data_IF_425481947962
#
_entry.id   IF_425481947962
#
_cell.length_a   1.000
_cell.length_b   1.000
_cell.length_c   1.000
_cell.angle_alpha   90.00
_cell.angle_beta   90.00
_cell.angle_gamma   90.00
#
_symmetry.space_group_name_H-M   'P 1'
#
loop_
_entity.id
_entity.type
_entity.pdbx_description
1 polymer ?
#
# COMPACT_ATOMS: atom_id res chain seq x y z
N UNK A 1 19.69 3.81 5.44
CA UNK A 1 18.50 3.40 5.35
C UNK A 1 18.05 2.14 5.03
N UNK A 2 18.74 1.29 4.21
CA UNK A 2 18.61 -0.41 3.71
C UNK A 2 19.26 -1.01 5.37
N UNK A 3 20.64 -0.45 6.03
CA UNK A 3 20.92 -1.59 6.90
C UNK A 3 20.09 -0.85 7.81
N UNK A 4 19.43 -0.40 8.15
CA UNK A 4 18.38 0.37 9.34
C UNK A 4 17.27 -0.84 9.02
N UNK A 5 16.65 -0.83 7.49
CA UNK A 5 15.40 -1.41 7.48
C UNK A 5 16.18 -3.50 7.94
N UNK A 6 17.33 -3.85 7.37
CA UNK A 6 17.64 -5.15 7.71
C UNK A 6 18.37 -5.10 9.15
N UNK A 7 18.10 -4.41 10.32
CA UNK A 7 18.12 -4.61 11.32
C UNK A 7 20.25 -4.60 11.81
N UNK A 8 20.90 -4.07 10.58
CA UNK A 8 22.27 -3.97 10.35
C UNK A 8 22.45 -4.87 10.28
N UNK A 9 22.11 -6.11 9.76
CA UNK A 9 22.56 -6.99 9.11
C UNK A 9 23.45 -6.95 7.52
N UNK A 10 23.60 -5.77 7.42
CA UNK A 10 23.77 -5.85 5.70
C UNK A 10 25.82 -4.83 6.02
N UNK A 11 25.83 -4.70 7.67
CA UNK A 11 27.32 -4.64 8.05
C UNK A 11 27.33 -2.77 6.95
N UNK A 12 28.26 -2.06 7.22
CA UNK A 12 29.15 -1.14 6.36
C UNK A 12 29.10 -0.91 5.00
N UNK A 13 29.83 -1.85 4.60
CA UNK A 13 30.13 -1.99 2.92
C UNK A 13 29.26 -2.88 2.59
N UNK A 14 28.27 -2.62 1.98
CA UNK A 14 27.48 -3.58 1.00
C UNK A 14 26.95 -2.56 -0.56
N UNK A 15 27.34 -3.83 -1.53
CA UNK A 15 26.96 -3.31 -2.77
C UNK A 15 25.77 -3.75 -2.82
N UNK A 16 24.90 -2.82 -3.95
CA UNK A 16 23.79 -3.86 -4.42
C UNK A 16 23.69 -4.22 -5.90
N UNK A 17 23.26 -5.16 -6.21
CA UNK A 17 23.50 -6.07 -7.37
C UNK A 17 22.24 -5.78 -7.79
N UNK A 18 21.70 -5.11 -9.27
CA UNK A 18 20.60 -5.56 -9.72
C UNK A 18 20.50 -5.47 -11.37
N UNK A 19 19.67 -6.05 -12.48
CA UNK A 19 19.24 -5.80 -13.08
C UNK A 19 18.24 -4.57 -13.53
N UNK A 20 18.27 -3.55 -13.69
CA UNK A 20 16.88 -2.53 -14.50
C UNK A 20 16.29 -2.89 -15.69
N UNK A 21 16.15 -3.81 -15.90
CA UNK A 21 15.86 -4.26 -17.50
C UNK A 21 14.67 -5.50 -17.03
N UNK A 22 13.59 -5.16 -16.16
CA UNK A 22 12.57 -5.92 -15.86
C UNK A 22 11.59 -6.16 -17.53
N UNK A 23 11.10 -7.15 -17.32
CA UNK A 23 10.00 -7.41 -18.51
C UNK A 23 8.73 -6.23 -19.11
N UNK A 24 8.74 -5.55 -20.03
CA UNK A 24 7.79 -5.03 -20.57
C UNK A 24 6.59 -5.84 -20.30
N UNK A 25 5.91 -6.47 -19.16
CA UNK A 25 4.58 -7.07 -19.24
C UNK A 25 3.59 -5.82 -19.53
N UNK A 26 2.60 -5.89 -20.57
CA UNK A 26 1.40 -5.01 -20.69
C UNK A 26 0.82 -4.94 -19.43
N UNK A 27 0.62 -4.30 -18.67
CA UNK A 27 -0.16 -4.41 -17.04
C UNK A 27 -1.42 -4.22 -17.76
N UNK A 28 -2.17 -4.79 -17.50
CA UNK A 28 -3.61 -4.66 -17.26
C UNK A 28 -4.39 -4.59 -15.78
N UNK A 29 -3.95 -2.76 -15.69
CA UNK A 29 -4.45 -2.13 -14.61
C UNK A 29 -5.50 -2.70 -13.57
N UNK A 30 -6.71 -2.61 -15.17
CA UNK A 30 -8.12 -2.75 -14.54
C UNK A 30 -8.22 -4.10 -14.11
N UNK A 31 -7.93 -4.46 -14.76
CA UNK A 31 -7.99 -6.55 -14.45
C UNK A 31 -8.03 -6.83 -12.52
N UNK A 32 -6.01 -6.05 -12.51
CA UNK A 32 -5.60 -6.77 -11.36
C UNK A 32 -5.98 -5.52 -10.07
N UNK A 33 -6.40 -4.32 -10.17
CA UNK A 33 -6.99 -3.61 -9.88
C UNK A 33 -8.15 -4.36 -8.93
N UNK A 34 -9.35 -4.79 -9.79
CA UNK A 34 -10.34 -5.32 -9.03
C UNK A 34 -9.74 -6.90 -8.03
N UNK A 35 -9.21 -7.79 -8.48
CA UNK A 35 -8.57 -9.09 -7.97
C UNK A 35 -8.09 -8.33 -6.24
N UNK A 36 -7.13 -7.79 -6.23
CA UNK A 36 -6.38 -6.95 -5.50
C UNK A 36 -6.94 -6.33 -4.23
N UNK A 37 -7.94 -5.65 -4.06
CA UNK A 37 -8.85 -4.88 -3.77
C UNK A 37 -9.50 -5.41 -2.84
N UNK A 38 -9.80 -6.45 -2.55
CA UNK A 38 -10.14 -7.65 -1.94
C UNK A 38 -9.41 -8.13 -0.90
N UNK A 39 -8.32 -8.78 -1.69
CA UNK A 39 -7.17 -9.79 -1.21
C UNK A 39 -6.15 -8.05 -0.15
N UNK A 40 -5.95 -7.44 -0.80
CA UNK A 40 -4.89 -6.10 0.07
C UNK A 40 -5.00 -6.68 1.52
N UNK A 41 -3.69 -6.47 2.31
CA UNK A 41 -3.93 -6.57 3.70
C UNK A 41 -4.42 -5.48 4.43
N UNK A 42 -4.42 -4.22 3.82
CA UNK A 42 -4.67 -3.21 4.65
C UNK A 42 -6.25 -3.15 4.47
N UNK A 43 -6.75 -3.61 3.63
CA UNK A 43 -8.60 -3.93 3.41
C UNK A 43 -9.22 -4.77 4.26
N UNK A 44 -8.54 -5.85 4.05
CA UNK A 44 -8.62 -7.04 4.94
C UNK A 44 -8.35 -6.86 6.74
N UNK A 45 -7.57 -6.11 6.67
CA UNK A 45 -7.78 -5.35 8.30
C UNK A 45 -8.84 -4.53 8.63
N UNK A 46 -9.39 -3.55 7.65
CA UNK A 46 -9.77 -2.59 8.33
C UNK A 46 -11.67 -3.58 7.95
N UNK A 47 -11.84 -4.50 7.30
CA UNK A 47 -13.09 -5.38 7.38
C UNK A 47 -12.81 -6.39 8.80
N UNK A 48 -11.73 -6.68 9.37
CA UNK A 48 -11.95 -7.29 10.33
C UNK A 48 -12.18 -5.91 11.82
N UNK A 49 -12.03 -5.12 11.50
CA UNK A 49 -12.30 -3.84 12.34
C UNK A 49 -13.92 -3.76 12.46
N UNK A 50 -14.52 -3.98 11.29
CA UNK A 50 -15.59 -3.57 10.88
C UNK A 50 -15.89 -4.63 11.80
N UNK A 51 -15.86 -6.20 11.66
CA UNK A 51 -16.97 -6.84 11.99
C UNK A 51 -17.08 -7.02 13.34
N UNK A 52 -15.59 -6.80 14.11
CA UNK A 52 -15.45 -6.07 15.38
C UNK A 52 -16.40 -5.44 15.93
N UNK A 53 -16.52 -3.96 15.01
CA UNK A 53 -17.20 -3.27 15.69
C UNK A 53 -18.52 -3.85 15.36
N UNK A 54 -19.00 -4.59 14.44
CA UNK A 54 -20.53 -4.83 14.47
C UNK A 54 -20.80 -6.04 15.51
N UNK A 55 -19.81 -6.87 15.98
CA UNK A 55 -20.12 -7.72 17.02
C UNK A 55 -19.98 -7.25 18.51
N UNK A 56 -19.34 -5.93 18.57
CA UNK A 56 -19.49 -5.01 19.77
C UNK A 56 -21.09 -4.98 20.15
N UNK A 57 -21.58 -4.03 18.64
CA UNK A 57 -22.40 -3.64 18.77
C UNK A 57 -23.68 -4.72 18.74
N UNK A 58 -23.63 -5.85 18.43
CA UNK A 58 -24.56 -7.00 19.04
C UNK A 58 -24.74 -7.36 20.21
N UNK A 59 -22.68 -7.19 20.86
CA UNK A 59 -22.98 -7.52 22.42
C UNK A 59 -23.69 -6.63 23.18
N UNK A 60 -23.61 -5.23 22.51
CA UNK A 60 -24.59 -4.12 23.34
C UNK A 60 -26.20 -4.18 23.59
N UNK A 61 -26.40 -4.63 22.42
CA UNK A 61 -27.94 -5.21 22.13
C UNK A 61 -27.91 -6.25 22.94
N UNK A 62 -27.39 -7.28 23.37
CA UNK A 62 -28.13 -8.75 23.77
C UNK A 62 -27.79 -8.37 25.42
N UNK A 63 -26.70 -7.84 25.31
CA UNK A 63 -26.33 -6.72 27.07
C UNK A 63 -27.56 -6.35 27.93
N UNK A 64 -29.19 -6.42 27.17
CA UNK A 64 -30.23 -5.71 27.59
C UNK A 64 -30.67 -6.81 28.06
N UNK A 65 -30.86 -7.92 27.87
CA UNK A 65 -31.50 -9.28 28.39
C UNK A 65 -30.60 -9.36 29.96
N UNK A 66 -30.76 -9.26 30.78
CA UNK A 66 -30.68 -9.66 32.16
C UNK A 66 -30.25 -11.22 32.55
N UNK A 67 -28.60 -10.95 32.78
CA UNK A 67 -28.35 -12.58 33.37
C UNK A 67 -29.06 -12.73 34.51
N UNK A 68 -29.51 -14.33 34.59
CA UNK A 68 -30.11 -14.75 35.81
C UNK A 68 -28.93 -15.59 36.50
N UNK A 69 -28.86 -15.31 37.70
CA UNK A 69 -27.87 -15.70 38.58
C UNK A 69 -28.34 -16.42 39.71
N UNK A 70 -27.58 -17.96 39.40
CA UNK A 70 -27.91 -18.72 40.92
C UNK A 70 -27.13 -18.31 41.97
N UNK A 71 -27.51 -18.44 43.34
CA UNK A 71 -27.17 -17.94 44.02
C UNK A 71 -27.08 -18.94 45.19
N UNK A 72 -26.46 -19.71 46.27
CA UNK A 72 -26.05 -20.83 46.63
C UNK A 72 -25.61 -20.31 47.74
N UNK A 73 -26.08 -20.33 49.30
CA UNK A 73 -24.92 -19.76 50.59
C UNK A 73 -25.26 -20.84 51.74
N UNK A 74 -24.09 -21.24 52.20
CA UNK A 74 -23.79 -21.99 53.55
C UNK A 74 -23.23 -21.13 54.65
N UNK A 75 -24.60 -20.90 55.57
CA UNK A 75 -23.97 -20.19 56.62
C UNK A 75 -23.83 -21.31 57.97
N UNK A 76 -22.48 -21.42 58.75
CA UNK A 76 -22.75 -21.89 59.80
C UNK A 76 -22.25 -21.06 61.19
N UNK A 77 -23.45 -21.08 62.05
CA UNK A 77 -22.75 -19.37 62.83
C UNK A 77 -23.23 -20.42 64.31
N UNK A 78 -22.37 -20.29 65.15
CA UNK A 78 -22.50 -20.84 66.69
C UNK A 78 -23.49 -22.20 66.80
N UNK A 79 -23.47 -23.05 65.84
CA UNK A 79 -23.85 -24.20 66.17
C UNK A 79 -25.30 -24.89 65.04
N UNK A 80 -26.13 -23.38 64.78
CA UNK A 80 -27.03 -23.34 63.39
C UNK A 80 -26.38 -23.33 62.20
N UNK A 81 -26.69 -24.43 61.55
CA UNK A 81 -26.59 -24.83 59.67
C UNK A 81 -27.50 -23.98 58.93
N UNK A 82 -27.11 -23.42 58.33
CA UNK A 82 -28.34 -22.97 57.23
C UNK A 82 -27.67 -22.41 55.68
N UNK A 83 -28.67 -23.65 54.92
CA UNK A 83 -28.20 -23.65 52.83
C UNK A 83 -29.64 -22.74 52.82
N UNK A 84 -29.18 -21.60 51.86
CA UNK A 84 -29.62 -20.86 51.25
C UNK A 84 -29.67 -20.83 49.72
N UNK A 85 -30.20 -21.35 48.78
CA UNK A 85 -30.20 -21.58 47.17
C UNK A 85 -31.43 -20.14 47.19
N UNK A 86 -30.92 -19.41 46.02
CA UNK A 86 -31.95 -18.33 45.41
C UNK A 86 -31.90 -18.26 43.75
N UNK A 87 -32.34 -17.41 43.11
CA UNK A 87 -32.02 -16.76 41.63
C UNK A 87 -32.75 -15.21 42.12
N UNK A 88 -31.40 -14.29 41.54
CA UNK A 88 -31.71 -13.56 41.50
C UNK A 88 -31.80 -13.04 40.04
N UNK A 89 -32.45 -11.93 39.05
CA UNK A 89 -32.69 -11.55 38.03
C UNK A 89 -33.11 -9.74 38.29
N UNK A 90 -31.75 -9.14 37.43
CA UNK A 90 -31.77 -7.99 37.71
C UNK A 90 -32.42 -6.93 36.92
N UNK A 91 -34.02 -6.86 37.10
CA UNK A 91 -34.77 -6.05 36.34
C UNK A 91 -33.98 -4.76 35.83
N UNK A 92 -33.97 -4.21 34.32
CA UNK A 92 -33.52 -3.13 33.90
C UNK A 92 -34.57 -2.19 33.44
N UNK A 93 -35.47 -1.62 34.68
CA UNK A 93 -36.57 -0.55 34.65
C UNK A 93 -36.45 0.23 34.54
N UNK A 94 -35.41 1.32 34.25
CA UNK A 94 -35.01 2.64 33.63
C UNK A 94 -33.74 2.91 32.55
N UNK A 95 -32.87 1.80 33.32
CA UNK A 95 -31.49 1.70 31.69
C UNK A 95 -31.47 0.60 31.49
N UNK A 96 -31.62 0.93 29.74
CA UNK A 96 -31.44 -0.26 28.94
C UNK A 96 -30.42 -0.02 28.08
N UNK A 97 -29.39 0.22 28.46
CA UNK A 97 -27.56 0.41 27.41
C UNK A 97 -28.49 1.16 26.38
N UNK A 98 -29.05 2.34 26.47
CA UNK A 98 -29.66 3.22 24.78
C UNK A 98 -27.79 3.91 24.83
N UNK A 99 -27.20 4.19 25.53
CA UNK A 99 -26.07 5.02 24.89
C UNK A 99 -24.67 4.49 24.87
N UNK A 100 -24.76 3.26 25.22
CA UNK A 100 -23.50 2.44 24.79
C UNK A 100 -23.81 1.59 23.32
N UNK A 101 -25.11 1.35 23.31
CA UNK A 101 -25.58 1.05 22.18
C UNK A 101 -25.61 1.86 20.93
N UNK A 102 -25.42 2.91 21.39
CA UNK A 102 -25.60 4.20 20.17
C UNK A 102 -23.94 4.70 20.04
N UNK A 103 -23.17 4.46 21.19
CA UNK A 103 -21.83 4.33 20.99
C UNK A 103 -21.39 3.49 20.26
N UNK A 104 -21.70 2.38 20.35
CA UNK A 104 -21.57 1.23 19.28
C UNK A 104 -21.95 1.43 18.16
N UNK A 105 -23.08 2.10 17.83
CA UNK A 105 -23.63 2.19 16.46
C UNK A 105 -22.28 2.99 16.11
N UNK A 106 -22.44 4.55 16.51
CA UNK A 106 -21.38 5.09 15.89
C UNK A 106 -19.80 5.07 16.01
N UNK A 107 -19.86 3.69 16.89
CA UNK A 107 -18.05 3.12 16.10
C UNK A 107 -18.42 2.56 14.94
N UNK A 108 -19.81 1.53 14.65
CA UNK A 108 -19.58 0.97 13.50
C UNK A 108 -19.73 1.38 12.91
N UNK A 109 -20.67 2.38 12.18
CA UNK A 109 -20.15 3.54 11.16
C UNK A 109 -18.73 4.02 10.87
N UNK A 110 -18.18 4.26 11.63
CA UNK A 110 -17.04 4.87 11.57
C UNK A 110 -16.22 3.97 10.87
N UNK A 111 -16.30 2.89 11.21
CA UNK A 111 -15.13 1.28 11.14
C UNK A 111 -16.03 0.95 9.58
N UNK A 112 -16.69 1.21 9.06
CA UNK A 112 -17.57 1.20 7.71
C UNK A 112 -16.62 2.18 7.09
N UNK A 113 -17.17 3.71 7.55
CA UNK A 113 -16.88 4.28 6.91
C UNK A 113 -15.18 3.98 6.47
N UNK A 114 -14.19 3.93 6.85
CA UNK A 114 -13.13 3.58 7.13
C UNK A 114 -12.59 3.04 6.25
N UNK A 115 -13.42 1.37 6.40
CA UNK A 115 -12.85 0.55 5.22
C UNK A 115 -13.19 1.13 3.98
N UNK A 116 -14.49 1.71 3.62
CA UNK A 116 -14.99 2.15 2.20
C UNK A 116 -13.75 2.93 2.14
N UNK A 117 -13.56 4.49 2.70
CA UNK A 117 -12.46 5.38 2.32
C UNK A 117 -11.25 4.31 1.91
N UNK A 118 -10.36 3.25 2.90
CA UNK A 118 -9.37 2.88 2.50
C UNK A 118 -9.02 1.92 1.18
N UNK A 119 -10.73 1.80 0.65
CA UNK A 119 -10.76 0.63 -0.59
C UNK A 119 -10.91 1.78 -1.64
N UNK A 120 -11.52 2.91 -1.66
CA UNK A 120 -11.31 3.91 -2.68
C UNK A 120 -9.91 4.68 -2.72
N UNK A 121 -9.20 5.16 -1.70
CA UNK A 121 -7.50 5.03 -1.85
C UNK A 121 -6.75 4.58 -2.22
N UNK A 122 -6.99 3.22 -2.23
CA UNK A 122 -6.29 1.91 -2.67
C UNK A 122 -6.38 1.87 -4.07
N UNK A 123 -7.71 2.24 -4.67
CA UNK A 123 -8.06 1.92 -6.06
C UNK A 123 -7.27 3.32 -7.02
N UNK A 124 -7.38 4.36 -6.15
CA UNK A 124 -7.17 5.51 -7.06
C UNK A 124 -5.71 5.59 -7.11
N UNK A 125 -4.70 4.82 -5.48
CA UNK A 125 -3.76 4.85 -5.89
C UNK A 125 -2.85 3.92 -6.83
N UNK A 126 -3.71 2.75 -7.18
CA UNK A 126 -3.29 1.67 -8.07
C UNK A 126 -3.16 2.50 -9.89
N UNK A 127 -4.68 2.86 -9.60
CA UNK A 127 -5.05 3.68 -11.20
C UNK A 127 -3.70 4.97 -11.41
N UNK A 128 -3.57 5.23 -10.30
CA UNK A 128 -2.55 6.85 -10.44
C UNK A 128 -0.86 6.11 -11.11
N UNK A 129 -0.80 4.56 -10.39
CA UNK A 129 0.45 3.99 -10.40
C UNK A 129 0.67 3.29 -11.42
N UNK A 130 -0.53 3.30 -11.86
CA UNK A 130 -0.76 2.35 -12.99
C UNK A 130 0.06 3.47 -14.33
N UNK A 131 -0.84 4.31 -13.89
CA UNK A 131 -0.47 5.72 -15.04
C UNK A 131 0.81 6.28 -15.09
N UNK A 132 1.23 6.67 -14.24
CA UNK A 132 2.71 6.51 -13.45
C UNK A 132 3.92 5.98 -14.75
N UNK A 133 3.25 4.45 -14.55
CA UNK A 133 4.09 3.10 -14.95
C UNK A 133 4.34 3.32 -17.14
N UNK A 134 2.94 3.87 -17.24
CA UNK A 134 2.31 3.60 -18.43
C UNK A 134 2.89 4.57 -18.69
N UNK A 135 2.89 6.05 -18.80
CA UNK A 135 4.45 7.34 -19.32
C UNK A 135 5.22 7.48 -19.13
N UNK A 136 5.88 6.18 -18.12
CA UNK A 136 7.56 6.09 -18.10
C UNK A 136 7.91 5.30 -19.29
N UNK A 137 7.23 4.45 -19.49
CA UNK A 137 7.38 3.34 -20.75
C UNK A 137 7.48 3.90 -21.96
N UNK A 138 6.27 4.57 -22.20
CA UNK A 138 6.14 5.92 -23.64
C UNK A 138 7.39 6.83 -23.92
N UNK A 139 8.12 7.13 -22.46
CA UNK A 139 9.40 8.00 -22.48
C UNK A 139 10.06 7.06 -22.79
N UNK A 140 10.31 5.96 -21.93
CA UNK A 140 11.75 4.95 -22.31
C UNK A 140 11.09 4.61 -24.08
N UNK A 141 10.87 4.45 -24.29
CA UNK A 141 9.81 4.00 -25.88
C UNK A 141 10.67 4.90 -26.87
N UNK A 142 10.65 6.34 -26.30
CA UNK A 142 11.11 7.27 -27.24
C UNK A 142 12.64 7.40 -27.34
N UNK A 143 13.47 7.31 -26.51
CA UNK A 143 14.99 6.90 -26.45
C UNK A 143 15.44 5.95 -27.14
N UNK A 144 14.69 4.56 -27.05
CA UNK A 144 15.08 3.37 -27.66
C UNK A 144 14.89 3.52 -29.12
N UNK A 145 13.85 3.81 -29.61
CA UNK A 145 13.47 4.27 -31.13
C UNK A 145 13.81 4.90 -31.82
N UNK A 146 14.34 6.23 -30.89
CA UNK A 146 15.30 7.32 -31.90
C UNK A 146 16.17 8.00 -31.13
N UNK A 147 16.29 8.89 -30.16
CA UNK A 147 16.90 9.86 -29.61
C UNK A 147 18.28 9.75 -29.28
N UNK A 148 18.72 8.33 -28.92
CA UNK A 148 20.26 7.53 -28.55
C UNK A 148 20.91 7.72 -29.75
N UNK A 149 19.93 6.86 -31.26
CA UNK A 149 20.66 6.89 -32.04
C UNK A 149 20.46 7.86 -32.94
N UNK A 150 19.99 8.79 -32.18
CA UNK A 150 20.22 9.86 -33.43
C UNK A 150 21.26 10.86 -33.27
N UNK A 151 21.32 10.76 -31.29
CA UNK A 151 22.71 11.59 -30.31
C UNK A 151 23.94 11.11 -31.29
N UNK A 152 24.27 9.37 -31.43
CA UNK A 152 25.54 8.75 -31.96
C UNK A 152 25.32 9.29 -33.32
N UNK A 153 24.63 9.18 -34.19
CA UNK A 153 24.88 9.29 -35.45
C UNK A 153 25.11 11.05 -35.90
N UNK A 154 24.71 11.97 -35.11
CA UNK A 154 25.16 13.18 -34.89
C UNK A 154 26.47 13.28 -34.21
N UNK A 155 26.91 12.74 -33.61
CA UNK A 155 28.59 12.80 -32.76
C UNK A 155 29.17 12.11 -33.86
N UNK A 156 28.55 10.86 -34.81
CA UNK A 156 29.77 10.20 -35.54
C UNK A 156 29.55 11.33 -37.38
N UNK A 157 28.65 12.10 -37.27
CA UNK A 157 28.59 12.99 -38.59
C UNK A 157 30.14 14.12 -38.06
N UNK A 158 29.15 14.98 -36.75
CA UNK A 158 30.38 15.97 -36.28
C UNK A 158 32.15 15.17 -36.61
N UNK A 159 32.28 14.37 -35.80
CA UNK A 159 33.97 14.06 -36.17
C UNK A 159 34.04 13.52 -37.51
N UNK A 160 33.66 13.31 -38.28
CA UNK A 160 33.89 13.17 -39.62
C UNK A 160 33.87 13.98 -40.44
N UNK A 161 33.08 15.30 -39.73
CA UNK A 161 32.92 16.67 -40.77
C UNK A 161 34.38 17.16 -40.15
N UNK A 162 34.58 17.10 -38.89
CA UNK A 162 35.68 18.00 -38.59
C UNK A 162 37.44 17.22 -39.01
N UNK A 163 37.58 15.94 -38.95
CA UNK A 163 38.61 14.79 -40.09
C UNK A 163 38.71 15.36 -41.46
N UNK A 164 37.49 16.07 -42.29
CA UNK A 164 37.69 16.42 -43.21
C UNK A 164 37.97 18.42 -43.18
N UNK A 165 38.23 19.01 -42.42
CA UNK A 165 38.34 20.04 -41.96
C UNK A 165 36.95 20.96 -42.70
N UNK A 166 35.58 20.14 -42.38
CA UNK A 166 34.58 20.66 -42.64
C UNK A 166 33.68 21.15 -41.60
N UNK A 167 33.65 20.81 -40.36
CA UNK A 167 33.43 21.16 -39.07
C UNK A 167 34.87 22.07 -38.11
N UNK A 168 33.76 22.69 -37.05
CA UNK A 168 34.78 23.24 -35.90
C UNK A 168 35.33 21.98 -34.66
N UNK A 169 36.22 22.20 -33.85
CA UNK A 169 36.35 21.42 -32.76
C UNK A 169 35.06 21.39 -31.89
N UNK A 170 34.63 22.62 -31.90
CA UNK A 170 33.32 23.26 -31.00
C UNK A 170 32.31 22.67 -31.51
N UNK A 171 32.00 22.54 -32.80
CA UNK A 171 30.90 21.43 -33.16
C UNK A 171 30.83 19.93 -32.67
N UNK A 172 31.76 19.01 -32.50
CA UNK A 172 32.06 18.18 -32.07
C UNK A 172 32.20 17.99 -30.70
N UNK A 173 32.71 19.21 -30.12
CA UNK A 173 32.05 19.06 -28.24
C UNK A 173 31.12 18.79 -28.12
N UNK A 174 29.84 20.19 -28.78
CA UNK A 174 28.77 20.13 -28.61
C UNK A 174 28.05 18.93 -28.99
N UNK A 175 28.18 18.15 -30.21
CA UNK A 175 27.93 17.26 -30.48
C UNK A 175 28.15 15.85 -29.23
N UNK A 176 29.60 15.86 -28.93
CA UNK A 176 29.68 15.06 -27.62
C UNK A 176 29.01 15.30 -26.19
N UNK A 177 28.61 16.68 -26.01
CA UNK A 177 27.90 16.59 -24.79
C UNK A 177 26.31 16.31 -24.81
N UNK A 178 25.84 16.84 -25.85
CA UNK A 178 24.52 16.37 -26.13
C UNK A 178 24.57 14.90 -26.32
N UNK A 179 25.20 14.05 -26.61
CA UNK A 179 25.19 12.64 -26.74
C UNK A 179 25.51 11.91 -24.97
N UNK A 180 26.02 12.63 -24.46
CA UNK A 180 26.81 12.51 -22.88
C UNK A 180 25.12 12.98 -22.56
N UNK A 181 24.38 13.71 -22.53
CA UNK A 181 23.45 14.34 -21.86
C UNK A 181 22.36 13.00 -22.24
N UNK A 182 22.43 13.24 -23.22
CA UNK A 182 21.09 11.88 -23.76
C UNK A 182 21.27 10.50 -23.27
N UNK A 183 22.60 9.98 -23.01
CA UNK A 183 22.79 8.95 -22.49
C UNK A 183 22.53 9.33 -20.57
N UNK A 184 22.82 10.28 -20.10
CA UNK A 184 21.98 10.19 -18.83
C UNK A 184 20.79 10.11 -18.55
N UNK A 185 20.12 10.91 -19.42
CA UNK A 185 18.41 11.20 -19.65
C UNK A 185 17.56 10.06 -19.84
N UNK A 186 18.47 8.93 -20.57
CA UNK A 186 18.24 7.61 -20.82
C UNK A 186 18.06 7.12 -19.42
N UNK A 187 19.52 6.95 -18.81
CA UNK A 187 19.57 6.58 -17.59
C UNK A 187 18.57 6.73 -16.45
N UNK A 188 18.03 8.20 -16.47
CA UNK A 188 17.54 8.40 -15.41
C UNK A 188 16.18 8.06 -15.94
N UNK A 189 15.50 7.49 -17.02
CA UNK A 189 14.09 7.40 -17.39
C UNK A 189 14.13 6.04 -17.22
N UNK A 190 15.25 4.99 -17.17
CA UNK A 190 15.49 3.63 -16.91
C UNK A 190 14.75 3.78 -15.17
N UNK A 191 15.16 4.41 -14.30
CA UNK A 191 15.64 4.38 -13.12
C UNK A 191 13.58 5.14 -12.73
N UNK A 192 13.98 6.18 -13.42
CA UNK A 192 11.90 6.36 -13.68
C UNK A 192 11.00 5.34 -13.39
N UNK A 193 11.09 4.44 -14.36
CA UNK A 193 10.50 3.14 -14.67
C UNK A 193 10.16 1.99 -13.69
N UNK A 194 11.81 2.01 -13.23
CA UNK A 194 12.05 0.76 -12.04
C UNK A 194 11.30 1.47 -10.81
N UNK A 195 11.06 2.86 -10.63
CA UNK A 195 10.79 3.06 -9.36
C UNK A 195 9.55 3.20 -9.31
N UNK A 196 8.55 3.40 -10.49
CA UNK A 196 7.10 3.53 -10.95
C UNK A 196 6.72 1.91 -10.55
N UNK A 197 7.74 1.22 -10.95
CA UNK A 197 6.96 -0.28 -10.82
C UNK A 197 6.96 -0.71 -9.25
N UNK A 198 7.60 -0.25 -9.06
CA UNK A 198 7.83 -0.70 -7.49
C UNK A 198 6.89 0.37 -7.12
N UNK A 199 6.64 1.32 -6.86
CA UNK A 199 5.60 1.70 -6.21
C UNK A 199 4.02 0.82 -6.55
N UNK A 200 3.72 0.59 -7.77
CA UNK A 200 2.83 -0.06 -8.47
C UNK A 200 2.63 -1.26 -7.57
N UNK A 201 4.00 -2.26 -7.65
CA UNK A 201 3.80 -3.33 -6.83
C UNK A 201 3.30 -3.34 -5.54
N UNK A 202 3.96 -2.43 -5.19
CA UNK A 202 3.70 -1.86 -2.92
C UNK A 202 2.23 -1.75 -3.34
N UNK A 203 1.27 -0.75 -4.25
CA UNK A 203 -0.18 -0.86 -4.02
C UNK A 203 -0.64 -1.66 -4.43
N UNK A 204 -0.32 -2.26 -4.91
CA UNK A 204 -1.02 -4.06 -5.66
C UNK A 204 -0.70 -5.06 -4.65
N UNK A 205 0.15 -5.11 -3.32
CA UNK A 205 0.07 -6.03 -2.81
C UNK A 205 1.34 -7.53 -3.06
N UNK A 206 1.64 -7.59 -4.19
CA UNK A 206 2.29 -8.37 -4.87
C UNK A 206 3.28 -7.85 -5.84
N UNK A 207 4.29 -8.55 -6.26
CA UNK A 207 5.36 -8.53 -7.19
C UNK A 207 4.83 -9.04 -8.49
N UNK A 208 5.34 -7.94 -9.62
CA UNK A 208 5.10 -8.26 -10.88
C UNK A 208 5.95 -8.88 -11.71
#
# INVERSE_FOLDING_TARGET
RLNTLTAGSLGKDFSIQGDFDRPKQGLNADGLAAQTLEQHPAVRRLSKLAEQADHALRYEREARVPNVSVIGSYHREAGDESLTAGLAVPLPLWYRRQGEIQSALGAKHRADAERLRAQQELEQAITQHAQEVRTAQEQLAVFETGLLKQAEQTLTMARTSFRHGAASLLDVLDAQRVYRQTQLEYAQVRADLSIALARLERALGTSL
#
